data_IF_258270842141
#
_entry.id   IF_258270842141
#
_cell.length_a   1.000
_cell.length_b   1.000
_cell.length_c   1.000
_cell.angle_alpha   90.00
_cell.angle_beta   90.00
_cell.angle_gamma   90.00
#
_symmetry.space_group_name_H-M   'P 1'
#
loop_
_entity.id
_entity.type
_entity.pdbx_description
1 polymer ?
#
# COMPACT_ATOMS: atom_id res chain seq x y z
N UNK A 1 0.58 1.41 10.35
CA UNK A 1 0.13 2.66 11.43
C UNK A 1 -0.08 4.32 10.84
N UNK A 2 1.07 4.77 10.98
CA UNK A 2 1.66 5.94 10.40
C UNK A 2 1.43 5.66 8.56
N UNK A 3 1.10 5.24 7.84
CA UNK A 3 1.45 4.89 6.62
C UNK A 3 0.13 4.92 5.79
N UNK A 4 -1.41 4.77 6.73
CA UNK A 4 -2.35 5.08 6.68
C UNK A 4 -3.03 6.20 7.25
N UNK A 5 -2.35 6.64 7.87
CA UNK A 5 -2.97 8.04 8.59
C UNK A 5 -3.20 8.91 7.57
N UNK A 6 -3.05 9.11 6.27
CA UNK A 6 -2.93 9.42 4.95
C UNK A 6 -4.63 9.87 4.65
N UNK A 7 -5.17 8.52 4.41
CA UNK A 7 -6.33 8.21 4.70
C UNK A 7 -7.66 8.78 5.14
N UNK A 8 -7.34 9.04 6.53
CA UNK A 8 -7.86 9.38 7.24
C UNK A 8 -8.32 10.81 7.37
N UNK A 9 -6.59 11.88 7.24
CA UNK A 9 -6.97 12.86 6.97
C UNK A 9 -7.35 13.23 5.13
N UNK A 10 -7.41 12.25 4.55
CA UNK A 10 -7.45 13.14 3.25
C UNK A 10 -9.10 13.02 3.15
N UNK A 11 -9.57 11.34 4.25
CA UNK A 11 -11.09 11.62 3.99
C UNK A 11 -11.92 12.91 4.92
N UNK A 12 -11.42 13.07 5.70
CA UNK A 12 -12.24 14.15 6.71
C UNK A 12 -11.58 15.93 5.94
N UNK A 13 -10.37 15.69 4.96
CA UNK A 13 -9.97 16.99 4.40
C UNK A 13 -11.50 17.30 3.40
N UNK A 14 -11.33 15.95 2.39
CA UNK A 14 -12.37 16.10 1.37
C UNK A 14 -13.51 16.24 1.58
N UNK A 15 -14.42 15.65 2.91
CA UNK A 15 -15.75 16.32 3.23
C UNK A 15 -15.69 18.04 4.29
N UNK A 16 -14.42 18.45 4.30
CA UNK A 16 -14.62 19.68 4.60
C UNK A 16 -14.73 20.71 3.28
N UNK A 17 -13.57 20.07 2.57
CA UNK A 17 -13.90 21.01 1.00
C UNK A 17 -14.73 20.86 0.14
N UNK A 18 -15.38 19.68 0.76
CA UNK A 18 -17.12 19.45 -0.09
C UNK A 18 -17.88 20.32 0.13
N UNK A 19 -18.17 20.56 1.78
CA UNK A 19 -18.79 21.36 2.47
C UNK A 19 -18.59 23.00 2.07
N UNK A 20 -17.73 22.86 2.15
CA UNK A 20 -17.62 24.70 1.83
C UNK A 20 -17.86 25.21 0.54
N UNK A 21 -17.65 24.29 -1.18
CA UNK A 21 -18.16 24.26 -2.12
C UNK A 21 -19.94 24.63 -2.42
N UNK A 22 -20.44 23.70 -1.23
CA UNK A 22 -21.79 24.18 -1.00
C UNK A 22 -22.42 25.36 -0.61
N UNK A 23 -21.93 25.62 0.82
CA UNK A 23 -21.98 26.75 1.08
C UNK A 23 -21.77 28.35 0.76
N UNK A 24 -22.54 28.84 0.01
CA UNK A 24 -22.80 30.62 -0.39
C UNK A 24 -21.81 30.86 1.16
N UNK A 25 -21.10 31.78 1.00
CA UNK A 25 -20.13 32.13 2.11
C UNK A 25 -20.90 33.67 3.13
N UNK A 26 -21.85 33.26 3.82
CA UNK A 26 -22.60 34.39 4.37
C UNK A 26 -21.46 34.35 5.88
N UNK A 27 -21.73 35.72 6.37
CA UNK A 27 -20.64 36.01 7.41
C UNK A 27 -21.59 35.29 8.61
N UNK A 28 -23.17 34.67 8.13
CA UNK A 28 -23.66 34.71 9.58
C UNK A 28 -22.96 32.99 10.23
N UNK A 29 -22.32 31.99 9.04
CA UNK A 29 -21.81 31.25 9.17
C UNK A 29 -20.69 31.04 10.11
N UNK A 30 -19.74 31.95 9.91
CA UNK A 30 -18.00 32.26 10.38
C UNK A 30 -18.05 31.18 11.52
N UNK A 31 -19.02 31.53 12.91
CA UNK A 31 -18.77 30.27 14.07
C UNK A 31 -19.06 29.09 13.98
N UNK A 32 -19.76 28.46 13.22
CA UNK A 32 -19.98 27.19 12.89
C UNK A 32 -18.82 26.68 12.12
N UNK A 33 -18.23 27.48 10.94
CA UNK A 33 -17.18 26.90 9.94
C UNK A 33 -15.67 26.85 11.27
N UNK A 34 -15.67 27.63 12.40
CA UNK A 34 -14.90 27.84 13.16
C UNK A 34 -14.80 26.40 13.59
N UNK A 35 -15.93 26.07 14.59
CA UNK A 35 -16.59 24.99 15.12
C UNK A 35 -15.92 23.64 14.41
N UNK A 36 -16.41 23.61 12.97
CA UNK A 36 -15.66 22.29 12.32
C UNK A 36 -14.41 22.27 11.88
N UNK A 37 -14.08 23.41 12.14
CA UNK A 37 -12.08 23.23 11.45
C UNK A 37 -11.64 22.63 12.74
N UNK A 38 -12.27 23.14 14.45
CA UNK A 38 -11.85 22.70 15.41
C UNK A 38 -11.90 21.10 15.71
N UNK A 39 -13.30 20.47 15.14
CA UNK A 39 -13.92 19.56 15.40
C UNK A 39 -12.57 18.55 14.36
N UNK A 40 -12.34 19.23 13.34
CA UNK A 40 -11.50 18.38 12.00
C UNK A 40 -10.22 18.39 12.72
N UNK A 41 -9.43 19.57 13.83
CA UNK A 41 -8.87 19.89 13.91
C UNK A 41 -8.26 18.60 15.14
N UNK A 42 -9.41 18.86 16.52
CA UNK A 42 -9.19 17.87 17.06
C UNK A 42 -9.07 16.33 16.55
N UNK A 43 -10.13 15.89 15.83
CA UNK A 43 -9.82 14.92 15.32
C UNK A 43 -8.73 14.00 14.58
N UNK A 44 -8.41 15.21 14.29
CA UNK A 44 -6.95 14.68 13.47
C UNK A 44 -5.96 14.11 14.29
N UNK A 45 -5.91 15.19 15.24
CA UNK A 45 -4.60 14.76 16.14
C UNK A 45 -4.96 13.94 17.02
N UNK A 46 -6.05 13.73 17.68
CA UNK A 46 -6.75 12.29 18.52
C UNK A 46 -6.23 10.92 17.33
N UNK A 47 -6.80 11.13 16.22
CA UNK A 47 -5.80 10.19 15.34
C UNK A 47 -4.54 9.90 15.02
N UNK A 48 -3.78 11.29 14.80
CA UNK A 48 -2.43 10.83 14.87
C UNK A 48 -1.63 10.82 16.32
N UNK A 49 -2.33 11.11 17.31
CA UNK A 49 -1.98 11.04 18.74
C UNK A 49 -1.83 9.29 18.73
N UNK A 50 -3.22 8.91 18.67
CA UNK A 50 -3.61 7.15 18.44
C UNK A 50 -2.64 6.61 17.77
N UNK A 51 -2.45 6.58 16.48
CA UNK A 51 -1.65 6.13 15.36
C UNK A 51 0.37 5.86 15.93
N UNK A 52 0.53 7.51 16.48
CA UNK A 52 1.28 7.34 16.55
C UNK A 52 2.08 6.91 18.19
N UNK A 53 0.87 6.61 19.19
CA UNK A 53 1.21 6.03 20.56
C UNK A 53 2.28 4.80 20.43
N UNK A 54 1.35 3.97 19.49
CA UNK A 54 2.04 2.18 20.19
C UNK A 54 3.93 2.65 19.71
N UNK A 55 4.12 3.61 18.46
CA UNK A 55 5.51 3.92 18.04
C UNK A 55 6.20 4.34 19.46
N UNK A 56 5.57 5.88 19.83
CA UNK A 56 6.19 5.97 20.75
C UNK A 56 6.29 5.83 22.35
N UNK A 57 5.74 4.73 22.30
CA UNK A 57 5.79 3.60 24.11
C UNK A 57 6.77 2.25 23.49
N UNK A 58 6.82 2.31 21.97
CA UNK A 58 7.98 1.23 22.30
C UNK A 58 9.52 1.74 22.24
N UNK A 59 9.44 3.35 21.27
CA UNK A 59 10.83 4.34 21.48
C UNK A 59 11.01 4.12 22.96
N UNK A 60 10.08 4.61 23.95
CA UNK A 60 10.38 4.92 24.81
C UNK A 60 11.02 3.47 25.95
N UNK A 61 10.35 2.45 25.37
CA UNK A 61 10.49 0.73 25.99
C UNK A 61 12.16 0.82 25.88
N UNK A 62 12.34 0.78 24.58
CA UNK A 62 13.76 0.72 23.74
C UNK A 62 14.73 1.58 24.38
N UNK A 63 14.31 2.63 24.25
CA UNK A 63 15.18 3.91 25.45
C UNK A 63 15.51 3.51 26.97
N UNK A 64 14.49 3.23 27.68
CA UNK A 64 14.81 2.32 29.05
C UNK A 64 15.33 1.36 28.69
N UNK A 65 15.88 0.41 28.13
CA UNK A 65 16.21 -0.76 28.13
C UNK A 65 17.59 -0.80 27.52
N UNK A 66 18.08 0.36 26.29
CA UNK A 66 19.19 0.44 26.16
C UNK A 66 19.84 1.44 26.71
N UNK A 67 19.63 2.82 27.28
CA UNK A 67 20.57 3.96 27.21
C UNK A 67 20.17 4.12 28.42
N UNK A 68 19.18 3.41 30.05
CA UNK A 68 18.95 4.05 31.25
C UNK A 68 20.14 2.90 31.65
N UNK A 69 20.90 3.32 32.99
CA UNK A 69 21.60 2.64 33.71
C UNK A 69 21.11 1.71 34.26
N UNK A 70 22.00 0.20 34.56
CA UNK A 70 21.30 -0.21 35.45
C UNK A 70 19.47 -1.40 35.58
N UNK A 71 18.92 -0.57 34.41
CA UNK A 71 17.37 -0.86 34.30
C UNK A 71 17.63 -2.30 33.07
N UNK A 72 18.64 -2.94 32.95
CA UNK A 72 18.37 -4.19 32.34
C UNK A 72 17.65 -4.81 33.51
N UNK A 73 16.60 -4.69 33.44
CA UNK A 73 15.60 -5.93 34.13
C UNK A 73 16.70 -7.56 33.57
N UNK A 74 16.88 -8.28 34.35
CA UNK A 74 17.72 -9.20 34.46
C UNK A 74 17.24 -10.98 33.44
N UNK A 75 16.44 -10.58 32.34
CA UNK A 75 16.13 -11.38 31.42
C UNK A 75 17.41 -11.55 30.57
N UNK A 76 17.77 -12.85 31.22
CA UNK A 76 18.65 -13.70 30.37
C UNK A 76 18.57 -13.43 28.71
N UNK A 77 19.00 -13.15 27.85
CA UNK A 77 18.73 -13.18 26.50
C UNK A 77 19.19 -14.44 26.48
N UNK A 78 18.30 -15.33 25.70
CA UNK A 78 18.84 -17.16 25.39
C UNK A 78 20.12 -17.11 24.73
N UNK A 79 20.75 -18.43 24.87
CA UNK A 79 22.43 -17.93 24.27
C UNK A 79 22.11 -18.12 22.61
N UNK A 80 20.83 -18.67 22.22
CA UNK A 80 21.15 -18.67 20.99
C UNK A 80 21.04 -16.91 19.97
N UNK A 81 20.61 -16.17 21.03
CA UNK A 81 20.08 -15.08 20.37
C UNK A 81 21.65 -14.45 21.04
N UNK A 82 22.72 -14.86 22.04
CA UNK A 82 23.59 -13.97 22.19
C UNK A 82 24.87 -14.33 21.42
N UNK A 83 24.48 -15.53 20.82
CA UNK A 83 25.75 -16.54 19.93
C UNK A 83 25.28 -15.64 18.45
N UNK A 84 24.03 -15.39 18.19
CA UNK A 84 23.94 -14.19 17.10
C UNK A 84 24.05 -13.10 17.02
N UNK A 85 24.04 -12.50 18.24
CA UNK A 85 24.46 -11.35 18.27
C UNK A 85 26.15 -11.17 18.28
N UNK A 86 26.84 -11.83 18.50
CA UNK A 86 27.92 -12.09 18.26
C UNK A 86 28.51 -12.29 17.17
N UNK A 87 27.77 -13.53 16.36
CA UNK A 87 28.33 -13.29 15.02
C UNK A 87 28.11 -12.28 14.13
N UNK A 88 26.53 -11.08 14.39
CA UNK A 88 26.60 -10.40 13.39
C UNK A 88 26.64 -9.09 14.35
N UNK A 89 27.68 -8.59 15.85
CA UNK A 89 28.27 -8.17 15.94
C UNK A 89 27.16 -7.20 16.26
N UNK A 90 25.82 -7.45 17.06
CA UNK A 90 25.10 -7.20 17.62
C UNK A 90 25.11 -6.11 19.01
N UNK A 91 24.71 -5.26 19.36
CA UNK A 91 24.76 -4.89 20.45
C UNK A 91 23.45 -5.20 21.52
N UNK A 92 23.56 -5.88 22.88
CA UNK A 92 22.64 -6.25 23.09
C UNK A 92 22.38 -5.39 24.68
N UNK A 93 21.21 -5.13 24.78
CA UNK A 93 21.15 -4.77 25.99
C UNK A 93 21.07 -5.64 27.42
N UNK A 94 21.30 -4.19 28.15
CA UNK A 94 22.32 -4.88 29.96
C UNK A 94 23.20 -5.50 29.79
N UNK A 95 24.41 -5.41 28.86
CA UNK A 95 25.64 -5.73 29.10
C UNK A 95 26.44 -4.15 29.50
N UNK A 96 27.38 -4.48 30.43
CA UNK A 96 28.28 -3.48 30.78
C UNK A 96 29.23 -2.71 30.17
N UNK A 97 28.26 -2.30 28.99
CA UNK A 97 28.97 -1.85 27.35
C UNK A 97 28.65 -0.34 27.29
N UNK A 98 29.47 0.44 26.33
CA UNK A 98 29.70 1.95 26.06
C UNK A 98 28.50 2.03 25.51
N UNK A 99 27.75 3.04 26.03
CA UNK A 99 25.17 3.54 25.52
C UNK A 99 25.72 3.73 23.85
N UNK A 100 24.96 2.97 23.00
CA UNK A 100 25.01 3.21 22.19
C UNK A 100 24.90 4.68 21.42
N UNK A 101 25.41 4.87 20.29
CA UNK A 101 25.55 6.32 19.89
C UNK A 101 24.01 7.30 19.43
N UNK A 102 23.04 6.19 19.36
CA UNK A 102 21.49 6.72 19.26
C UNK A 102 20.93 7.28 20.87
N UNK A 103 21.39 7.15 22.14
CA UNK A 103 20.55 7.45 23.35
C UNK A 103 21.60 8.89 23.49
N UNK A 104 22.22 9.55 22.74
CA UNK A 104 23.03 10.98 23.04
C UNK A 104 22.63 11.54 21.72
N UNK A 105 21.74 11.13 20.83
CA UNK A 105 20.82 11.80 19.85
C UNK A 105 20.22 13.15 20.08
N UNK A 106 19.55 14.27 19.23
CA UNK A 106 18.75 14.73 19.98
C UNK A 106 17.55 14.36 19.59
N UNK A 107 17.30 13.04 18.75
CA UNK A 107 16.21 12.44 18.29
C UNK A 107 16.42 10.76 18.74
N UNK A 108 16.62 10.49 20.02
CA UNK A 108 16.87 9.11 19.99
C UNK A 108 15.96 7.93 19.53
N UNK A 109 15.78 7.80 18.09
CA UNK A 109 15.17 6.92 17.77
C UNK A 109 16.09 5.45 17.33
N UNK A 110 15.41 4.52 17.90
CA UNK A 110 16.68 3.22 17.94
C UNK A 110 16.36 2.72 16.74
N UNK A 111 15.32 3.06 15.70
CA UNK A 111 14.65 2.24 14.16
C UNK A 111 15.42 2.66 13.22
N UNK A 112 16.13 4.02 13.15
CA UNK A 112 16.77 4.83 12.50
C UNK A 112 18.18 4.89 12.76
N UNK A 113 18.45 4.12 13.83
CA UNK A 113 20.16 3.66 14.23
C UNK A 113 20.18 1.92 13.64
N UNK A 114 19.40 0.99 14.17
CA UNK A 114 19.25 0.11 13.71
C UNK A 114 19.63 -0.08 11.57
N UNK A 115 18.43 0.87 11.40
CA UNK A 115 18.63 0.83 9.95
C UNK A 115 19.79 1.23 8.96
N UNK A 116 20.53 2.40 9.70
CA UNK A 116 21.39 2.77 8.81
C UNK A 116 22.90 1.60 9.43
N UNK A 117 22.96 1.01 10.72
CA UNK A 117 24.19 0.74 11.57
C UNK A 117 23.90 -0.63 11.06
N UNK A 118 23.14 -1.49 11.18
CA UNK A 118 22.95 -2.83 10.72
C UNK A 118 22.35 -3.65 9.50
N UNK A 119 21.34 -2.71 8.94
CA UNK A 119 20.42 -3.58 7.72
C UNK A 119 21.17 -2.15 6.32
N UNK A 120 22.12 -1.09 6.53
CA UNK A 120 22.63 -0.12 5.66
C UNK A 120 20.95 0.15 4.77
N UNK A 121 20.48 0.34 4.92
CA UNK A 121 18.80 0.90 4.63
C UNK A 121 19.19 2.75 4.47
N UNK A 122 18.73 3.15 3.18
CA UNK A 122 18.86 4.06 3.11
C UNK A 122 18.85 4.94 1.51
N UNK A 123 18.56 6.27 1.38
CA UNK A 123 18.26 6.42 -0.13
C UNK A 123 19.41 6.17 -1.18
N UNK A 124 18.99 5.05 -1.69
CA UNK A 124 19.97 4.60 -3.04
C UNK A 124 20.92 3.81 -2.80
N UNK A 125 21.01 3.74 -1.18
CA UNK A 125 22.18 2.54 -0.83
C UNK A 125 21.87 1.13 -1.08
N UNK A 126 20.67 0.49 -1.53
CA UNK A 126 20.60 -0.75 -2.05
C UNK A 126 20.68 -1.02 -3.84
N UNK A 127 21.34 0.39 -4.66
CA UNK A 127 21.62 0.14 -6.28
C UNK A 127 23.30 -0.30 -6.20
N UNK A 128 23.23 -1.22 -6.12
CA UNK A 128 24.36 -2.42 -6.17
C UNK A 128 24.19 -3.18 -7.64
N UNK A 129 25.33 -3.52 -8.48
CA UNK A 129 24.77 -4.54 -9.57
C UNK A 129 24.62 -6.07 -8.89
N UNK A 130 25.67 -6.13 -7.70
CA UNK A 130 25.07 -7.29 -7.22
C UNK A 130 23.88 -7.74 -6.93
N UNK A 131 22.79 -6.62 -6.52
CA UNK A 131 21.46 -6.66 -6.33
C UNK A 131 20.39 -6.72 -7.62
N UNK A 132 20.90 -7.04 -8.32
CA UNK A 132 20.17 -6.94 -9.77
C UNK A 132 19.04 -8.09 -9.89
N UNK A 133 19.71 -9.40 -9.09
CA UNK A 133 18.94 -10.74 -9.25
C UNK A 133 17.36 -9.86 -8.37
N UNK A 134 17.30 -9.45 -6.85
CA UNK A 134 16.25 -8.84 -6.02
C UNK A 134 15.76 -7.60 -6.95
N UNK A 135 16.35 -7.27 -7.80
CA UNK A 135 15.21 -5.76 -8.99
C UNK A 135 14.44 -6.71 -10.05
N UNK A 136 14.93 -7.56 -10.56
CA UNK A 136 14.40 -8.53 -11.32
C UNK A 136 13.26 -9.51 -10.96
N UNK A 137 13.33 -9.77 -9.47
CA UNK A 137 12.21 -10.44 -8.97
C UNK A 137 11.09 -9.39 -7.93
N UNK A 138 11.53 -8.11 -7.60
CA UNK A 138 10.46 -7.18 -7.67
C UNK A 138 10.10 -6.33 -9.01
N UNK A 139 10.58 -7.14 -10.42
CA UNK A 139 10.08 -5.94 -11.26
C UNK A 139 8.24 -6.27 -11.62
N UNK A 140 8.25 -7.45 -11.42
CA UNK A 140 6.29 -7.50 -12.30
C UNK A 140 5.68 -6.74 -11.08
N UNK A 141 5.89 -6.51 -10.17
CA UNK A 141 5.16 -5.73 -8.94
C UNK A 141 5.56 -4.04 -9.40
N UNK A 142 6.48 -3.87 -9.29
CA UNK A 142 6.74 -2.58 -9.42
C UNK A 142 6.45 -1.87 -10.55
N UNK A 143 6.19 -3.02 -11.82
CA UNK A 143 5.89 -2.52 -13.31
C UNK A 143 4.43 -2.42 -12.85
N UNK A 144 3.31 -3.03 -12.54
CA UNK A 144 2.04 -3.33 -12.05
C UNK A 144 1.43 -2.00 -11.58
N UNK A 145 2.01 -1.34 -10.59
CA UNK A 145 1.49 -0.68 -9.53
C UNK A 145 2.23 0.75 -10.72
N UNK A 146 2.58 1.16 -11.39
CA UNK A 146 3.28 1.73 -11.88
C UNK A 146 2.30 2.45 -13.33
N UNK A 147 2.17 1.04 -13.90
CA UNK A 147 0.86 0.78 -14.40
C UNK A 147 -0.58 1.42 -14.28
N UNK A 148 -0.47 0.95 -12.93
CA UNK A 148 -2.17 1.48 -12.21
C UNK A 148 -1.78 2.77 -12.20
N UNK A 149 -0.77 3.37 -11.83
CA UNK A 149 -1.35 4.80 -11.62
C UNK A 149 -0.97 5.23 -12.86
N UNK A 150 0.18 5.03 -13.82
CA UNK A 150 0.20 6.02 -15.31
C UNK A 150 -1.56 5.99 -15.94
N UNK A 151 -2.11 4.15 -15.68
CA UNK A 151 -3.71 4.46 -16.21
C UNK A 151 -4.47 5.15 -15.40
N UNK A 152 -4.57 5.11 -14.55
CA UNK A 152 -5.15 6.28 -13.28
C UNK A 152 -4.95 7.81 -13.82
N UNK A 153 -3.70 8.34 -14.07
CA UNK A 153 -3.37 9.83 -13.86
C UNK A 153 -3.96 10.11 -15.45
N UNK A 154 -3.75 9.45 -16.33
CA UNK A 154 -3.76 9.43 -18.10
C UNK A 154 -5.47 9.54 -18.07
N UNK A 155 -6.02 8.59 -17.17
CA UNK A 155 -7.51 8.74 -17.58
C UNK A 155 -8.10 9.86 -16.73
N UNK A 156 -8.09 10.51 -15.53
CA UNK A 156 -8.40 11.15 -14.74
C UNK A 156 -7.67 12.46 -14.41
N UNK A 157 -6.94 13.11 -15.13
CA UNK A 157 -5.64 14.39 -15.09
C UNK A 157 -6.27 15.18 -14.31
N UNK A 158 -7.83 15.77 -14.68
CA UNK A 158 -8.33 17.08 -13.30
C UNK A 158 -8.72 16.50 -12.21
N UNK A 159 -8.97 15.15 -12.09
CA UNK A 159 -8.72 14.69 -10.63
C UNK A 159 -7.74 14.21 -9.84
N UNK A 160 -6.72 14.39 -10.22
CA UNK A 160 -5.41 14.24 -10.03
C UNK A 160 -4.91 15.50 -9.23
N UNK A 161 -4.78 16.62 -10.32
CA UNK A 161 -4.62 18.08 -9.98
C UNK A 161 -5.29 18.50 -8.68
N UNK A 162 -6.74 18.31 -8.70
CA UNK A 162 -7.59 18.77 -7.54
C UNK A 162 -7.58 18.19 -6.49
N UNK A 163 -6.69 16.97 -6.94
CA UNK A 163 -6.69 15.54 -5.39
C UNK A 163 -8.17 15.49 -5.36
N UNK A 164 -9.01 15.44 -5.89
CA UNK A 164 -10.20 15.13 -6.00
C UNK A 164 -10.85 15.85 -4.64
N UNK A 165 -10.54 17.08 -4.45
CA UNK A 165 -11.47 18.24 -3.61
C UNK A 165 -12.61 18.70 -4.38
N UNK A 166 -12.18 18.72 -5.61
CA UNK A 166 -13.26 19.76 -6.20
C UNK A 166 -14.80 18.66 -6.52
N UNK A 167 -15.69 18.99 -6.62
CA UNK A 167 -17.06 18.55 -6.95
C UNK A 167 -17.09 17.78 -8.53
N UNK A 168 -16.55 16.96 -8.88
CA UNK A 168 -16.75 16.93 -10.15
C UNK A 168 -18.18 17.03 -11.10
N UNK A 169 -18.91 17.98 -12.24
CA UNK A 169 -20.23 17.63 -12.87
C UNK A 169 -20.38 16.07 -13.33
N UNK A 170 -19.63 15.10 -13.10
CA UNK A 170 -19.86 14.18 -13.32
C UNK A 170 -20.16 13.13 -11.98
N UNK A 171 -19.70 13.26 -10.75
CA UNK A 171 -20.61 13.00 -9.43
C UNK A 171 -22.14 13.55 -9.70
N UNK A 172 -21.84 15.11 -9.92
CA UNK A 172 -23.17 15.61 -9.74
C UNK A 172 -24.55 14.94 -10.61
N UNK A 173 -23.67 14.83 -11.70
CA UNK A 173 -25.18 13.34 -12.78
C UNK A 173 -25.27 12.38 -12.02
N UNK A 174 -24.58 11.90 -11.12
CA UNK A 174 -25.44 10.23 -10.49
C UNK A 174 -24.56 9.16 -11.36
N UNK A 175 -23.55 9.63 -12.36
CA UNK A 175 -23.39 8.25 -13.05
C UNK A 175 -22.25 7.73 -12.28
N UNK A 176 -21.69 6.94 -11.17
CA UNK A 176 -20.55 6.39 -10.75
C UNK A 176 -19.77 5.78 -11.83
N UNK A 177 -18.96 6.05 -11.96
CA UNK A 177 -17.48 5.12 -13.14
C UNK A 177 -17.54 3.99 -12.43
N UNK A 178 -18.01 3.49 -12.90
CA UNK A 178 -17.62 1.88 -12.17
C UNK A 178 -16.32 1.26 -12.97
N UNK A 179 -15.42 0.85 -11.44
CA UNK A 179 -14.38 0.12 -11.88
C UNK A 179 -13.00 0.90 -11.33
N UNK A 180 -12.16 0.26 -11.71
CA UNK A 180 -10.97 1.00 -11.39
C UNK A 180 -10.42 2.19 -11.33
N UNK A 181 -10.91 2.74 -12.31
CA UNK A 181 -10.74 4.09 -13.02
C UNK A 181 -11.66 5.07 -11.96
N UNK A 182 -12.52 4.76 -11.28
CA UNK A 182 -13.56 5.92 -10.49
C UNK A 182 -12.56 6.39 -9.29
N UNK A 183 -13.02 7.46 -8.71
CA UNK A 183 -13.00 8.43 -7.82
C UNK A 183 -12.65 7.69 -6.79
N UNK A 184 -13.05 7.02 -6.35
CA UNK A 184 -12.60 6.00 -5.14
C UNK A 184 -11.42 5.72 -5.11
N UNK A 185 -10.85 4.77 -6.31
CA UNK A 185 -9.63 4.17 -6.37
C UNK A 185 -8.36 5.69 -6.41
N UNK A 186 -8.97 6.94 -6.42
CA UNK A 186 -7.64 7.58 -6.07
C UNK A 186 -6.72 7.60 -5.09
N UNK A 187 -7.21 7.58 -3.79
CA UNK A 187 -6.42 7.36 -2.82
C UNK A 187 -5.76 6.41 -2.45
N UNK A 188 -6.28 5.07 -2.74
CA UNK A 188 -5.30 4.24 -3.49
C UNK A 188 -4.42 3.90 -4.25
N UNK A 189 -4.66 4.49 -5.23
CA UNK A 189 -3.83 4.79 -6.07
C UNK A 189 -1.85 5.84 -6.22
N UNK A 190 -2.59 6.60 -5.08
CA UNK A 190 -2.35 7.70 -4.62
C UNK A 190 -0.93 6.83 -3.69
N UNK A 191 -1.86 6.28 -2.31
CA UNK A 191 -0.75 5.92 -1.55
C UNK A 191 -0.05 4.31 -1.86
N UNK A 192 -0.47 3.99 -3.15
CA UNK A 192 0.38 2.14 -3.64
C UNK A 192 1.44 3.66 -4.24
N UNK A 193 1.40 4.44 -5.00
CA UNK A 193 2.55 4.95 -5.82
C UNK A 193 3.04 6.10 -5.08
N UNK A 194 2.86 6.07 -3.57
CA UNK A 194 3.98 6.77 -2.68
C UNK A 194 4.32 5.38 -2.14
N UNK A 195 4.15 4.64 -1.82
CA UNK A 195 4.76 3.88 -1.39
C UNK A 195 5.63 2.89 -2.35
N UNK A 196 5.44 2.82 -3.52
CA UNK A 196 6.18 2.03 -4.55
C UNK A 196 7.60 2.97 -4.25
N UNK A 197 7.64 4.84 -4.56
CA UNK A 197 8.27 5.19 -4.43
C UNK A 197 9.12 5.63 -3.53
N UNK A 198 8.98 5.49 -2.16
CA UNK A 198 9.21 5.28 -1.25
C UNK A 198 10.22 3.99 -0.96
N UNK A 199 9.21 2.94 -0.91
CA UNK A 199 10.33 1.59 -0.78
C UNK A 199 11.17 1.18 -2.18
N UNK A 200 10.91 1.55 -3.42
CA UNK A 200 12.13 1.60 -4.18
C UNK A 200 13.20 2.21 -3.89
N UNK A 201 13.02 3.73 -3.54
CA UNK A 201 14.25 4.48 -3.31
C UNK A 201 14.91 4.35 -1.99
N UNK A 202 14.70 3.90 -0.52
CA UNK A 202 14.68 3.86 0.73
C UNK A 202 14.58 2.42 1.42
N UNK A 203 14.17 1.39 0.78
CA UNK A 203 14.14 -0.34 1.28
C UNK A 203 15.08 -0.82 0.33
N UNK A 204 15.30 -1.79 0.99
CA UNK A 204 15.96 -2.98 0.53
C UNK A 204 14.43 -3.99 -0.70
N UNK A 205 14.81 -3.88 -2.18
CA UNK A 205 13.78 -4.26 -3.20
C UNK A 205 13.31 -5.21 -2.48
N UNK A 206 14.49 -6.51 -2.11
CA UNK A 206 13.63 -7.80 -1.41
C UNK A 206 12.15 -7.70 -0.63
N UNK A 207 12.29 -6.51 -0.29
CA UNK A 207 11.12 -6.22 0.95
C UNK A 207 9.44 -5.45 -0.05
N UNK A 208 10.15 -4.87 -1.01
CA UNK A 208 9.16 -3.89 -1.31
C UNK A 208 7.72 -4.81 -2.55
N UNK A 209 8.16 -5.78 -2.79
CA UNK A 209 6.65 -6.79 -3.01
C UNK A 209 5.83 -7.08 -2.10
N UNK A 210 6.59 -7.61 -0.28
CA UNK A 210 5.54 -8.02 0.39
C UNK A 210 5.12 -6.33 0.92
N UNK A 211 5.83 -5.41 0.77
CA UNK A 211 5.59 -4.28 1.28
C UNK A 211 4.13 -3.86 0.73
N UNK A 212 4.35 -4.10 -0.62
CA UNK A 212 3.34 -2.80 -1.31
C UNK A 212 1.95 -3.68 -1.50
N UNK A 213 2.35 -5.47 -1.54
CA UNK A 213 1.00 -6.40 -1.11
C UNK A 213 0.40 -6.24 0.11
N UNK A 214 1.48 -6.60 0.86
CA UNK A 214 0.28 -5.90 2.32
C UNK A 214 -0.27 -4.51 2.55
N UNK A 215 0.18 -3.56 1.85
CA UNK A 215 -0.20 -2.67 2.22
C UNK A 215 -1.01 -1.52 1.12
N UNK A 216 -1.51 -2.40 0.13
CA UNK A 216 -2.08 -1.49 -0.97
C UNK A 216 -3.05 -2.88 -1.50
N UNK A 217 -4.44 -2.49 -1.86
CA UNK A 217 -5.27 -3.58 -2.31
C UNK A 217 -4.84 -3.28 -4.04
N UNK A 218 -4.02 -1.92 -4.45
CA UNK A 218 -4.23 -2.08 -5.51
C UNK A 218 -3.34 -2.72 -6.86
N UNK A 219 -2.46 -3.38 -6.22
CA UNK A 219 -1.92 -4.56 -6.63
C UNK A 219 -2.63 -5.35 -7.22
N UNK A 220 -4.08 -5.82 -6.49
CA UNK A 220 -4.59 -7.01 -7.10
C UNK A 220 -6.32 -5.77 -7.69
N UNK A 221 -6.46 -4.64 -7.50
CA UNK A 221 -7.78 -4.26 -8.40
C UNK A 221 -6.97 -3.93 -9.82
N UNK A 222 -6.07 -3.66 -9.86
CA UNK A 222 -5.05 -3.34 -11.14
C UNK A 222 -5.65 -4.55 -12.15
N UNK A 223 -4.60 -5.47 -11.75
CA UNK A 223 -5.24 -7.14 -12.91
C UNK A 223 -5.92 -7.14 -12.89
N UNK A 224 -7.24 -7.45 -12.23
CA UNK A 224 -8.41 -7.86 -11.78
C UNK A 224 -9.03 -6.82 -13.04
N UNK A 225 -9.28 -5.56 -13.07
CA UNK A 225 -9.38 -4.63 -14.17
C UNK A 225 -9.21 -4.75 -15.91
N UNK A 226 -7.68 -5.18 -15.67
CA UNK A 226 -6.85 -5.63 -16.99
C UNK A 226 -7.26 -7.28 -17.38
N UNK A 227 -7.59 -7.62 -16.72
CA UNK A 227 -8.78 -9.42 -16.81
C UNK A 227 -9.95 -8.86 -17.66
N UNK A 228 -10.63 -7.73 -16.70
CA UNK A 228 -11.91 -7.43 -17.23
C UNK A 228 -12.01 -6.87 -18.54
N UNK A 229 -11.39 -5.95 -18.64
CA UNK A 229 -11.02 -5.37 -20.43
C UNK A 229 -10.57 -6.14 -21.59
N UNK A 230 -9.20 -6.80 -21.17
CA UNK A 230 -8.98 -7.41 -21.89
C UNK A 230 -9.73 -9.05 -22.51
N UNK A 231 -10.20 -9.52 -21.38
CA UNK A 231 -10.47 -11.43 -21.24
C UNK A 231 -12.16 -11.05 -22.23
N UNK A 232 -12.00 -11.30 -23.34
CA UNK A 232 -13.49 -11.54 -23.99
C UNK A 232 -14.37 -12.83 -23.42
N UNK A 233 -13.57 -13.99 -22.70
CA UNK A 233 -14.60 -15.07 -22.24
C UNK A 233 -15.48 -14.70 -20.66
N UNK A 234 -14.72 -13.41 -20.30
CA UNK A 234 -15.63 -12.52 -18.64
C UNK A 234 -16.58 -11.74 -19.63
N UNK A 235 -16.88 -11.55 -20.62
CA UNK A 235 -17.69 -10.96 -21.40
C UNK A 235 -19.02 -11.60 -21.88
N UNK A 236 -19.02 -13.17 -22.65
CA UNK A 236 -19.59 -13.56 -23.29
C UNK A 236 -20.52 -14.15 -22.50
N UNK A 237 -20.53 -14.09 -21.37
CA UNK A 237 -21.86 -14.70 -20.18
C UNK A 237 -23.01 -13.58 -20.25
N UNK A 238 -23.27 -13.00 -20.42
CA UNK A 238 -24.58 -11.34 -20.68
C UNK A 238 -24.96 -11.45 -22.08
N UNK A 239 -24.61 -12.13 -22.79
CA UNK A 239 -24.92 -11.65 -24.41
C UNK A 239 -24.88 -12.81 -25.44
N UNK A 240 -26.17 -13.75 -25.11
CA UNK A 240 -26.83 -14.73 -26.60
C UNK A 240 -27.53 -13.84 -27.29
N UNK A 241 -26.92 -13.23 -28.24
CA UNK A 241 -27.29 -12.49 -29.50
C UNK A 241 -26.08 -11.99 -30.28
N UNK A 242 -25.82 -12.53 -31.33
CA UNK A 242 -24.72 -11.82 -32.45
C UNK A 242 -25.38 -11.24 -33.49
N UNK A 243 -24.60 -9.83 -33.31
CA UNK A 243 -24.68 -9.14 -34.42
C UNK A 243 -23.62 -7.68 -34.26
N UNK A 244 -22.46 -7.53 -35.52
CA UNK A 244 -21.93 -6.23 -35.58
C UNK A 244 -21.27 -5.19 -34.92
N UNK A 245 -19.74 -5.46 -35.51
CA UNK A 245 -18.48 -4.17 -34.81
C UNK A 245 -19.46 -2.99 -34.39
N UNK A 246 -18.75 -2.13 -33.18
CA UNK A 246 -17.89 -0.74 -33.10
C UNK A 246 -17.68 -0.99 -32.10
N UNK A 247 -16.48 -0.32 -31.45
CA UNK A 247 -15.94 0.24 -30.03
C UNK A 247 -16.57 1.33 -29.51
N UNK A 248 -17.53 1.29 -28.94
CA UNK A 248 -18.19 2.89 -28.35
C UNK A 248 -19.01 2.70 -26.85
N UNK A 249 -18.37 3.03 -25.73
CA UNK A 249 -19.04 3.37 -25.08
C UNK A 249 -19.48 2.15 -24.35
N UNK A 250 -18.93 1.91 -23.25
CA UNK A 250 -19.38 1.04 -22.37
C UNK A 250 -20.33 1.27 -21.22
N UNK A 251 -21.84 1.00 -21.50
CA UNK A 251 -22.72 0.65 -20.49
C UNK A 251 -22.69 -0.69 -19.54
N UNK A 252 -22.48 -0.60 -17.93
CA UNK A 252 -22.70 -1.60 -17.18
C UNK A 252 -23.76 -2.62 -17.63
N UNK A 253 -23.98 -3.69 -17.60
CA UNK A 253 -25.49 -4.21 -17.56
C UNK A 253 -25.38 -4.73 -16.38
N UNK A 254 -26.07 -4.23 -15.65
CA UNK A 254 -26.53 -4.96 -14.25
C UNK A 254 -27.43 -5.88 -14.37
N UNK A 255 -27.34 -7.20 -14.56
CA UNK A 255 -28.58 -7.78 -14.54
C UNK A 255 -27.75 -9.12 -13.99
N UNK A 256 -28.37 -9.51 -12.87
CA UNK A 256 -27.84 -11.22 -12.42
C UNK A 256 -28.82 -11.75 -13.06
N UNK A 257 -28.31 -12.82 -14.08
CA UNK A 257 -28.82 -13.58 -14.31
C UNK A 257 -28.36 -14.92 -13.46
N UNK A 258 -29.34 -15.63 -12.95
CA UNK A 258 -29.23 -16.77 -12.25
C UNK A 258 -28.59 -17.88 -12.99
N UNK A 259 -27.30 -18.22 -13.01
CA UNK A 259 -26.16 -19.01 -13.04
C UNK A 259 -25.66 -19.38 -11.95
N UNK A 260 -25.35 -21.00 -11.68
CA UNK A 260 -24.06 -20.90 -10.61
C UNK A 260 -23.02 -20.52 -10.69
N UNK A 261 -22.34 -19.52 -9.86
CA UNK A 261 -21.19 -18.76 -9.61
C UNK A 261 -20.09 -19.71 -9.97
N UNK A 262 -19.99 -20.07 -11.20
CA UNK A 262 -18.94 -20.62 -11.44
C UNK A 262 -17.55 -19.39 -11.56
N UNK A 263 -16.89 -20.25 -10.74
CA UNK A 263 -15.32 -19.10 -10.02
C UNK A 263 -14.63 -18.62 -11.15
N UNK A 264 -15.06 -17.14 -11.96
CA UNK A 264 -14.18 -16.48 -12.97
C UNK A 264 -12.78 -16.84 -13.49
N UNK A 265 -11.97 -17.27 -12.20
CA UNK A 265 -10.79 -17.55 -12.44
C UNK A 265 -10.34 -18.99 -12.93
N UNK A 266 -11.64 -20.07 -12.08
CA UNK A 266 -11.93 -21.66 -12.32
C UNK A 266 -12.21 -21.34 -13.81
N UNK A 267 -13.18 -20.85 -14.41
CA UNK A 267 -13.23 -20.86 -15.57
C UNK A 267 -12.44 -20.21 -16.94
N UNK A 268 -11.45 -19.21 -16.65
CA UNK A 268 -9.84 -18.74 -16.78
C UNK A 268 -8.95 -19.83 -17.08
N UNK A 269 -8.78 -20.63 -15.81
CA UNK A 269 -8.06 -21.59 -15.86
C UNK A 269 -8.03 -22.97 -16.81
N UNK A 270 -9.25 -23.35 -16.76
CA UNK A 270 -9.38 -24.01 -17.46
C UNK A 270 -9.69 -24.02 -19.51
N UNK A 271 -10.02 -22.39 -19.35
CA UNK A 271 -9.49 -22.50 -21.06
C UNK A 271 -8.70 -21.56 -20.93
N UNK A 272 -6.87 -21.91 -20.17
CA UNK A 272 -5.95 -21.17 -20.72
C UNK A 272 -5.30 -20.87 -21.40
N UNK A 273 -5.58 -21.55 -22.88
CA UNK A 273 -5.24 -21.99 -24.19
C UNK A 273 -5.62 -20.49 -24.92
N UNK A 274 -6.71 -20.66 -24.50
CA UNK A 274 -8.18 -19.49 -25.53
C UNK A 274 -7.34 -17.77 -25.17
N UNK A 275 -7.06 -18.09 -23.82
CA UNK A 275 -6.72 -16.24 -23.10
C UNK A 275 -5.61 -15.94 -23.58
N UNK A 276 -6.03 -14.27 -23.61
CA UNK A 276 -4.79 -13.64 -24.09
C UNK A 276 -3.24 -13.83 -23.31
N UNK A 277 -2.64 -13.23 -23.92
CA UNK A 277 -0.70 -13.63 -23.41
C UNK A 277 -1.28 -12.78 -22.35
N UNK A 278 -1.26 -11.07 -22.24
CA UNK A 278 -1.39 -10.30 -21.01
C UNK A 278 -2.32 -11.22 -19.47
N UNK A 279 -3.15 -11.99 -20.09
CA UNK A 279 -3.62 -12.27 -18.98
C UNK A 279 -3.53 -14.06 -18.54
N UNK A 280 -2.62 -14.42 -19.25
CA UNK A 280 -1.89 -15.46 -19.07
C UNK A 280 -0.66 -15.24 -17.94
N UNK A 281 0.25 -14.02 -18.42
CA UNK A 281 0.98 -13.27 -17.86
C UNK A 281 0.93 -13.16 -16.35
N UNK A 282 -0.47 -12.45 -15.92
CA UNK A 282 -0.81 -11.89 -14.81
C UNK A 282 -1.12 -13.16 -14.02
N UNK A 283 -2.19 -14.08 -14.79
CA UNK A 283 -2.61 -15.34 -13.82
C UNK A 283 -1.20 -16.15 -13.27
N UNK A 284 -0.16 -16.46 -14.42
CA UNK A 284 0.55 -17.08 -14.33
C UNK A 284 1.58 -16.76 -13.06
N UNK A 285 1.70 -15.40 -12.98
CA UNK A 285 2.61 -14.60 -11.92
C UNK A 285 1.94 -14.96 -11.19
N UNK A 286 0.84 -14.27 -10.31
CA UNK A 286 0.24 -14.54 -9.10
C UNK A 286 -0.01 -16.47 -8.82
N UNK A 287 -0.33 -16.85 -9.71
CA UNK A 287 -0.37 -18.34 -9.44
C UNK A 287 1.39 -19.45 -8.81
N UNK A 288 2.05 -18.77 -10.30
CA UNK A 288 3.49 -19.23 -9.55
C UNK A 288 3.99 -18.34 -8.37
N UNK A 289 3.63 -17.35 -7.76
CA UNK A 289 4.33 -16.75 -6.27
C UNK A 289 3.48 -17.47 -5.12
N UNK A 290 2.01 -17.69 -5.33
CA UNK A 290 1.06 -18.38 -4.60
C UNK A 290 1.82 -20.05 -4.39
N UNK A 291 2.24 -20.82 -5.38
CA UNK A 291 2.42 -22.16 -5.37
C UNK A 291 4.07 -22.01 -4.84
N UNK A 292 4.93 -21.33 -5.30
CA UNK A 292 6.60 -20.81 -4.53
C UNK A 292 6.27 -20.14 -3.09
N UNK A 293 5.42 -19.51 -3.00
CA UNK A 293 5.43 -19.22 -1.68
C UNK A 293 5.17 -20.69 -0.83
N UNK A 294 3.87 -21.20 -0.97
CA UNK A 294 3.29 -22.40 -0.50
C UNK A 294 4.75 -23.33 -0.26
N UNK A 295 5.34 -23.99 -1.64
CA UNK A 295 6.33 -24.88 -1.48
C UNK A 295 7.80 -24.38 -0.34
N UNK A 296 7.80 -23.18 -0.12
CA UNK A 296 8.72 -22.31 0.16
C UNK A 296 8.57 -22.29 1.68
N UNK A 297 6.85 -21.77 1.85
CA UNK A 297 6.19 -22.00 3.40
C UNK A 297 6.48 -23.82 4.14
N UNK A 298 6.24 -24.33 3.26
CA UNK A 298 6.40 -25.49 4.02
C UNK A 298 7.60 -26.33 4.49
N UNK A 299 8.57 -25.92 4.02
CA UNK A 299 10.12 -26.22 3.64
C UNK A 299 11.03 -25.81 4.96
N UNK A 300 10.03 -24.74 5.85
CA UNK A 300 10.71 -24.23 7.15
C UNK A 300 12.11 -23.72 6.69
N UNK A 301 12.39 -23.24 5.86
CA UNK A 301 13.91 -22.74 5.54
C UNK A 301 13.53 -21.31 6.61
N UNK A 302 15.16 -21.04 6.58
CA UNK A 302 15.06 -19.90 7.56
C UNK A 302 15.61 -18.68 6.40
N UNK A 303 14.15 -17.96 6.38
CA UNK A 303 14.02 -16.47 5.69
C UNK A 303 13.42 -16.02 7.09
N UNK A 304 14.35 -15.33 7.72
CA UNK A 304 14.84 -14.11 8.59
C UNK A 304 16.06 -13.89 9.40
#
# INVERSE_FOLDING_TARGET
>A
GLINAGFFLYSRSKGFALQLQVGSASVRKLPLMWKQVLSLASSAALMCAGISLPFALFQYYAYVRFCSPGTGLGQTVPEPLLQLARDKGYRVAGMDGAKPPWCSQRFPVVYSYIQDTYWNVGFLRYFELRQLPNFLLALPVTLLVSWAAWTYVSTNPRHCLTLGLERSKSEEKGKPRDGFCGPAAFVYVVHATALLAFGFSCMHVQVLTRFLGSSSPILYWFPAHLLQEHEPLLWSTGTDNPTSAKPLLRTSPSSCGKGTPDNLVVRLLLNWRLITPLSKSILGFFLCYWLLGLILHCNFFPWT
#
